data_IF_283829567967
#
_entry.id   IF_283829567967
#
_cell.length_a   1.000
_cell.length_b   1.000
_cell.length_c   1.000
_cell.angle_alpha   90.00
_cell.angle_beta   90.00
_cell.angle_gamma   90.00
#
_symmetry.space_group_name_H-M   'P 1'
#
loop_
_entity.id
_entity.type
_entity.pdbx_description
1 polymer ?
#
# COMPACT_ATOMS: atom_id res chain seq x y z
N UNK A 1 -12.89 9.80 29.53
CA UNK A 1 -11.91 9.22 29.37
C UNK A 1 -12.02 9.20 27.51
N UNK A 2 -11.64 10.55 26.80
CA UNK A 2 -10.14 10.93 26.69
C UNK A 2 -9.77 10.42 24.86
N UNK A 3 -10.47 11.21 23.85
CA UNK A 3 -10.33 10.84 22.65
C UNK A 3 -9.34 12.16 22.21
N UNK A 4 -9.69 13.25 22.54
CA UNK A 4 -8.62 14.05 22.39
C UNK A 4 -7.22 14.32 22.73
N UNK A 5 -6.82 13.76 23.59
CA UNK A 5 -5.14 13.74 23.77
C UNK A 5 -4.32 13.53 23.46
N UNK A 6 -4.31 12.30 22.58
CA UNK A 6 -3.94 11.76 21.25
C UNK A 6 -3.81 12.78 20.29
N UNK A 7 -4.05 13.90 20.03
CA UNK A 7 -4.29 14.89 19.21
C UNK A 7 -2.98 16.04 19.06
N UNK A 8 -2.24 15.80 20.31
CA UNK A 8 -0.70 17.03 20.70
C UNK A 8 0.39 16.28 20.08
N UNK A 9 0.13 16.62 18.44
CA UNK A 9 1.40 16.54 17.78
C UNK A 9 2.29 17.59 17.92
N UNK A 10 2.63 18.33 19.63
CA UNK A 10 3.05 19.68 19.43
C UNK A 10 4.33 19.76 18.84
N UNK A 11 5.29 18.53 17.86
CA UNK A 11 6.27 18.48 17.03
C UNK A 11 6.32 17.31 16.34
N UNK A 12 5.29 16.91 15.19
CA UNK A 12 5.10 16.96 13.82
C UNK A 12 5.82 15.31 13.99
N UNK A 13 5.73 14.46 14.92
CA UNK A 13 6.27 13.32 15.18
C UNK A 13 4.71 12.72 15.46
N UNK A 14 4.94 11.51 15.31
CA UNK A 14 4.01 10.45 15.75
C UNK A 14 4.93 9.71 16.61
N UNK A 15 4.30 9.72 18.56
CA UNK A 15 4.92 9.22 19.29
C UNK A 15 4.98 7.79 19.35
N UNK A 16 4.37 7.01 18.78
CA UNK A 16 4.13 5.30 18.17
C UNK A 16 4.37 5.18 16.96
N UNK A 17 4.59 5.93 15.98
CA UNK A 17 4.79 5.40 15.17
C UNK A 17 5.17 3.81 14.61
N UNK A 18 4.45 3.11 14.66
CA UNK A 18 3.97 1.18 14.44
C UNK A 18 5.65 1.18 13.15
N UNK A 19 5.86 1.99 12.40
CA UNK A 19 6.81 2.20 11.64
C UNK A 19 7.72 2.98 11.50
N UNK A 20 8.99 3.31 11.59
CA UNK A 20 9.98 4.25 11.60
C UNK A 20 9.74 5.08 10.24
N UNK A 21 10.26 6.19 10.39
CA UNK A 21 10.13 7.24 9.16
C UNK A 21 10.72 6.63 7.93
N UNK A 22 12.30 5.88 8.17
CA UNK A 22 13.40 5.78 6.90
C UNK A 22 12.64 4.27 6.77
N UNK A 23 11.91 3.59 7.13
CA UNK A 23 11.30 2.35 6.58
C UNK A 23 9.86 2.64 5.91
N UNK A 24 9.50 3.65 5.92
CA UNK A 24 8.14 4.14 5.02
C UNK A 24 8.58 3.95 3.46
N UNK A 25 8.12 2.97 2.76
CA UNK A 25 8.44 2.98 1.45
C UNK A 25 7.54 4.07 1.38
N UNK A 26 8.05 5.08 0.50
CA UNK A 26 7.00 6.14 -0.72
C UNK A 26 6.83 4.95 -1.66
N UNK A 27 5.16 4.67 -1.79
CA UNK A 27 4.85 3.60 -2.74
C UNK A 27 5.21 3.73 -3.99
N UNK A 28 6.75 3.96 -4.29
CA UNK A 28 7.25 4.12 -5.57
C UNK A 28 6.20 3.25 -6.75
N UNK A 29 5.51 4.03 -7.63
CA UNK A 29 5.49 3.19 -8.58
C UNK A 29 6.54 2.39 -9.51
N UNK A 30 6.90 1.07 -8.91
CA UNK A 30 8.21 0.69 -9.60
C UNK A 30 8.28 -0.55 -11.07
N UNK A 31 8.19 0.01 -12.22
CA UNK A 31 7.31 -0.44 -13.21
C UNK A 31 7.75 -2.07 -13.54
N UNK A 32 6.92 -2.61 -13.84
CA UNK A 32 7.37 -4.30 -13.57
C UNK A 32 7.98 -4.94 -15.22
N UNK A 33 9.22 -5.24 -15.24
CA UNK A 33 9.76 -5.33 -16.18
C UNK A 33 9.91 -7.38 -16.32
N UNK A 34 9.20 -7.99 -17.27
CA UNK A 34 8.59 -9.24 -17.92
C UNK A 34 9.87 -10.12 -17.85
N UNK A 35 10.45 -9.62 -18.54
CA UNK A 35 12.46 -10.40 -18.22
C UNK A 35 13.16 -11.05 -16.82
N UNK A 36 12.42 -9.87 -15.84
CA UNK A 36 12.75 -10.37 -14.38
C UNK A 36 11.80 -11.21 -13.76
N UNK A 37 10.46 -11.13 -14.28
CA UNK A 37 9.08 -11.60 -13.90
C UNK A 37 9.21 -13.55 -13.69
N UNK A 38 9.47 -14.03 -12.60
CA UNK A 38 9.04 -15.56 -12.75
C UNK A 38 7.79 -15.87 -12.81
N UNK A 39 7.17 -17.58 -12.60
CA UNK A 39 6.25 -17.93 -13.22
C UNK A 39 5.06 -17.04 -12.06
N UNK A 40 5.42 -17.32 -10.60
CA UNK A 40 4.13 -16.60 -9.52
C UNK A 40 3.83 -14.98 -10.13
N UNK A 41 5.35 -14.36 -10.48
CA UNK A 41 4.77 -12.92 -10.96
C UNK A 41 3.64 -12.64 -12.18
N UNK A 42 3.63 -13.73 -13.04
CA UNK A 42 2.49 -13.78 -14.05
C UNK A 42 1.58 -14.43 -13.66
N UNK A 43 1.24 -15.22 -12.65
CA UNK A 43 0.05 -15.78 -12.09
C UNK A 43 -0.50 -14.32 -11.44
N UNK A 44 0.30 -13.56 -10.65
CA UNK A 44 -0.21 -12.40 -9.98
C UNK A 44 -0.55 -11.51 -10.80
N UNK A 45 0.11 -11.45 -11.61
CA UNK A 45 -0.77 -10.20 -12.93
C UNK A 45 -1.82 -10.86 -13.08
N UNK A 46 -2.18 -11.90 -14.17
CA UNK A 46 -3.27 -12.13 -14.43
C UNK A 46 -4.79 -12.15 -12.82
N UNK A 47 -3.95 -12.67 -11.57
CA UNK A 47 -5.10 -12.43 -10.50
C UNK A 47 -6.12 -10.87 -10.10
N UNK A 48 -4.43 -10.51 -10.57
CA UNK A 48 -4.67 -8.74 -10.21
C UNK A 48 -6.13 -8.40 -11.31
N UNK A 49 -5.59 -8.28 -12.34
CA UNK A 49 -6.47 -8.19 -13.63
C UNK A 49 -7.95 -8.54 -13.43
N UNK A 50 -8.20 -9.91 -13.10
CA UNK A 50 -9.44 -10.45 -12.74
C UNK A 50 -10.29 -9.96 -11.39
N UNK A 51 -8.94 -9.20 -10.58
CA UNK A 51 -9.98 -8.82 -9.77
C UNK A 51 -10.35 -7.24 -9.95
N UNK A 52 -9.22 -6.35 -10.80
CA UNK A 52 -9.93 -5.30 -11.07
C UNK A 52 -11.25 -5.07 -12.12
N UNK A 53 -11.01 -6.29 -13.19
CA UNK A 53 -12.21 -6.38 -13.73
C UNK A 53 -13.94 -6.40 -13.04
N UNK A 54 -13.89 -7.21 -11.69
CA UNK A 54 -15.03 -7.87 -10.87
C UNK A 54 -15.36 -6.24 -10.47
N UNK A 55 -14.51 -5.84 -9.88
CA UNK A 55 -14.52 -4.26 -9.30
C UNK A 55 -15.11 -3.44 -10.04
N UNK A 56 -14.72 -3.87 -11.21
CA UNK A 56 -15.07 -2.42 -12.55
C UNK A 56 -17.10 -3.05 -12.94
N UNK A 57 -16.81 -4.00 -13.01
CA UNK A 57 -18.49 -4.45 -13.40
C UNK A 57 -19.66 -4.25 -12.10
N UNK A 58 -18.72 -4.39 -10.87
CA UNK A 58 -19.83 -4.13 -9.88
C UNK A 58 -20.10 -2.69 -9.44
N UNK A 59 -19.31 -1.67 -10.04
CA UNK A 59 -19.28 -0.43 -10.36
C UNK A 59 -19.95 0.58 -11.25
N UNK A 60 -20.57 -0.52 -12.47
CA UNK A 60 -22.15 -0.19 -13.15
C UNK A 60 -23.11 0.03 -12.42
#
# INVERSE_FOLDING_TARGET
MGRDEHRTNRRGRARLAQTPQYAKTDSKAVEFSEEFGDHNDKIAQVRRRAAEKRVKNNRS
#
